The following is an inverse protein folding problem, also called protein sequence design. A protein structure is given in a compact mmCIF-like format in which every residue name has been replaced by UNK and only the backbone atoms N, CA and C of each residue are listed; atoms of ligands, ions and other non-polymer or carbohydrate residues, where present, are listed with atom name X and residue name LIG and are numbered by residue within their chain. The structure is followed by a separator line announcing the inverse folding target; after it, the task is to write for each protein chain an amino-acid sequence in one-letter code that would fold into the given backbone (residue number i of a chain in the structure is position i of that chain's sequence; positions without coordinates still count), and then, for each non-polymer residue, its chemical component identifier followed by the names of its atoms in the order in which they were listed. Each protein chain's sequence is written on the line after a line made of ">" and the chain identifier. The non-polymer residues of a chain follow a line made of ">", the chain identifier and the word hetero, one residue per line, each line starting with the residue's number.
data_IF_458597870433
#
_entry.id   IF_458597870433
#
_cell.length_a   1.000
_cell.length_b   1.000
_cell.length_c   1.000
_cell.angle_alpha   90.00
_cell.angle_beta   90.00
_cell.angle_gamma   90.00
#
_symmetry.space_group_name_H-M   'P 1'
#
loop_
_entity.id
_entity.type
_entity.pdbx_description
1 polymer ?
#
# COMPACT_ATOMS: atom_id res chain seq x y z
N UNK A 1 -5.02 55.22 5.29
CA UNK A 1 -4.88 54.14 4.67
C UNK A 1 -5.29 53.09 5.74
N UNK A 2 -6.27 52.14 5.59
CA UNK A 2 -6.49 50.80 6.19
C UNK A 2 -5.74 49.54 6.20
N UNK A 3 -5.13 49.59 6.74
CA UNK A 3 -3.97 47.98 6.94
C UNK A 3 -4.89 46.91 6.58
N UNK A 4 -4.88 45.90 5.17
CA UNK A 4 -5.96 44.92 5.52
C UNK A 4 -4.97 43.68 6.30
N UNK A 5 -6.15 43.34 7.08
CA UNK A 5 -5.47 42.25 7.87
C UNK A 5 -5.62 40.81 6.82
N UNK A 6 -4.13 40.72 7.60
CA UNK A 6 -3.88 39.11 7.33
C UNK A 6 -5.18 37.89 7.12
N UNK A 7 -6.13 37.28 5.97
CA UNK A 7 -6.63 36.27 6.35
C UNK A 7 -5.81 35.01 6.66
N UNK A 8 -6.65 34.40 7.92
CA UNK A 8 -5.94 33.17 8.51
C UNK A 8 -6.24 32.58 7.64
N UNK A 9 -5.49 31.42 7.63
CA UNK A 9 -5.54 30.05 6.77
C UNK A 9 -6.71 29.37 6.80
N UNK A 10 -7.87 28.87 6.92
CA UNK A 10 -8.35 27.84 7.07
C UNK A 10 -7.74 26.44 7.15
N UNK A 11 -7.37 26.01 8.03
CA UNK A 11 -6.89 24.63 8.40
C UNK A 11 -7.51 23.20 7.25
N UNK A 12 -7.16 22.62 6.73
CA UNK A 12 -7.73 21.81 6.18
C UNK A 12 -8.50 20.65 7.76
N UNK A 13 -9.60 20.13 7.45
CA UNK A 13 -10.02 19.43 8.57
C UNK A 13 -9.29 18.04 7.88
N UNK A 14 -8.66 17.38 9.12
CA UNK A 14 -8.04 15.87 9.00
C UNK A 14 -9.65 14.72 9.20
N UNK A 15 -9.37 14.23 7.81
CA UNK A 15 -10.32 12.69 7.74
C UNK A 15 -9.91 11.94 8.58
N UNK A 16 -10.66 12.01 9.47
CA UNK A 16 -10.01 9.79 9.95
C UNK A 16 -10.77 8.88 9.83
N UNK A 17 -10.22 7.38 9.06
CA UNK A 17 -11.31 6.48 8.61
C UNK A 17 -11.05 5.73 9.82
N UNK A 18 -11.67 4.73 10.33
CA UNK A 18 -11.71 3.37 11.13
C UNK A 18 -11.18 2.24 10.66
N UNK A 19 -10.57 1.33 11.50
CA UNK A 19 -10.30 -0.43 10.81
C UNK A 19 -10.63 -0.87 11.77
N UNK A 20 -11.59 -1.83 11.79
CA UNK A 20 -11.38 -3.16 12.55
C UNK A 20 -10.90 -4.07 12.25
N UNK A 21 -10.28 -4.91 13.11
CA UNK A 21 -9.88 -5.98 13.19
C UNK A 21 -9.87 -7.12 14.50
N UNK A 22 -10.63 -8.39 14.15
CA UNK A 22 -10.58 -9.17 15.21
C UNK A 22 -9.27 -10.26 15.50
N UNK A 23 -8.89 -10.38 16.86
CA UNK A 23 -8.16 -10.99 17.34
C UNK A 23 -8.36 -12.23 17.80
N UNK A 24 -7.68 -13.25 17.36
CA UNK A 24 -7.84 -14.34 18.43
C UNK A 24 -7.34 -14.81 20.23
N UNK A 25 -8.20 -15.25 21.19
CA UNK A 25 -7.45 -14.71 22.31
C UNK A 25 -6.40 -14.64 22.99
N UNK A 26 -5.69 -15.80 22.28
CA UNK A 26 -4.36 -16.13 22.30
C UNK A 26 -3.13 -14.62 21.73
N UNK A 27 -3.77 -14.23 20.79
CA UNK A 27 -3.34 -13.46 20.09
C UNK A 27 -3.15 -11.70 20.39
N UNK A 28 -4.61 -12.04 21.23
CA UNK A 28 -4.88 -10.79 22.43
C UNK A 28 -4.20 -10.48 23.73
N UNK A 29 -3.72 -11.98 24.28
CA UNK A 29 -3.11 -12.04 25.85
C UNK A 29 -1.93 -11.88 25.46
N UNK A 30 -1.19 -12.53 24.18
CA UNK A 30 0.28 -12.33 23.43
C UNK A 30 0.47 -10.03 24.13
N UNK A 31 -0.41 -9.89 23.34
CA UNK A 31 0.30 -8.57 22.46
C UNK A 31 -0.35 -7.91 24.02
N UNK A 32 -0.64 -8.15 24.52
CA UNK A 32 -1.19 -7.60 25.84
C UNK A 32 0.07 -7.57 26.62
N UNK A 33 0.70 -8.58 26.99
CA UNK A 33 1.80 -9.26 27.55
C UNK A 33 2.92 -8.21 27.74
N UNK A 34 2.89 -8.31 25.80
CA UNK A 34 3.93 -7.44 25.42
C UNK A 34 3.85 -6.23 25.56
N UNK A 35 2.81 -5.73 25.66
CA UNK A 35 2.13 -3.98 25.77
C UNK A 35 2.92 -3.62 26.84
N UNK A 36 2.34 -4.72 28.25
CA UNK A 36 2.66 -4.59 29.55
C UNK A 36 4.54 -4.08 30.07
N UNK A 37 4.98 -5.21 29.57
CA UNK A 37 6.49 -5.33 29.52
C UNK A 37 7.70 -3.99 29.15
N UNK A 38 7.00 -3.97 27.64
CA UNK A 38 7.71 -2.39 26.99
C UNK A 38 6.51 -1.18 27.76
N UNK A 39 5.75 -1.43 28.46
CA UNK A 39 5.53 0.15 28.40
C UNK A 39 4.95 0.82 28.08
N UNK A 40 4.06 0.19 26.55
CA UNK A 40 3.53 0.62 25.30
C UNK A 40 1.78 0.30 25.45
N UNK A 41 1.29 0.70 24.68
CA UNK A 41 -0.50 0.58 24.23
C UNK A 41 -0.44 -0.51 23.03
N UNK A 42 -1.20 -1.02 22.67
CA UNK A 42 -1.28 -1.76 21.43
C UNK A 42 -2.00 -0.90 20.91
N UNK A 43 -2.59 0.44 20.52
CA UNK A 43 -3.00 1.15 19.37
C UNK A 43 -1.39 1.81 19.06
N UNK A 44 -0.83 2.14 20.04
CA UNK A 44 0.78 2.59 19.56
C UNK A 44 1.51 1.68 19.21
N UNK A 45 1.58 0.38 19.13
CA UNK A 45 2.33 -0.67 18.40
C UNK A 45 2.00 -1.10 17.25
N UNK A 46 0.64 -0.94 16.94
CA UNK A 46 0.16 -1.05 15.83
C UNK A 46 0.49 -0.03 14.97
N UNK A 47 0.03 0.78 15.03
CA UNK A 47 0.90 2.27 13.94
C UNK A 47 1.75 2.13 14.22
N UNK A 48 2.69 1.85 14.84
CA UNK A 48 4.19 2.09 14.66
C UNK A 48 4.71 0.84 13.88
N UNK A 49 3.93 -0.60 13.73
CA UNK A 49 4.60 -1.07 13.14
C UNK A 49 3.62 -1.54 11.65
N UNK A 50 2.61 -0.59 11.45
CA UNK A 50 2.14 -0.18 9.80
C UNK A 50 2.73 1.18 9.64
N UNK A 51 3.54 2.15 10.25
CA UNK A 51 4.35 3.33 9.90
C UNK A 51 4.90 3.26 8.74
N UNK A 52 5.92 2.67 8.96
CA UNK A 52 6.95 2.13 7.60
C UNK A 52 5.99 1.75 6.00
N UNK A 53 4.58 0.89 6.67
CA UNK A 53 3.82 0.92 5.01
C UNK A 53 2.77 1.99 4.73
N UNK A 54 2.74 3.01 5.78
CA UNK A 54 2.12 4.17 5.92
C UNK A 54 2.01 5.36 5.18
N UNK A 55 3.21 5.40 5.60
CA UNK A 55 4.10 6.64 5.28
C UNK A 55 4.42 6.90 4.02
N UNK A 56 4.77 5.68 2.93
CA UNK A 56 5.55 5.97 1.91
C UNK A 56 4.60 6.12 0.24
N UNK A 57 3.62 5.84 0.54
CA UNK A 57 2.56 5.49 -0.04
C UNK A 57 1.19 6.59 -0.21
N UNK A 58 1.17 7.56 0.53
CA UNK A 58 -0.18 8.35 0.59
C UNK A 58 -0.30 9.58 -0.95
N UNK A 59 1.09 9.19 -2.08
CA UNK A 59 1.20 10.07 -2.88
C UNK A 59 0.86 9.15 -4.04
N UNK A 60 2.23 8.38 -4.12
CA UNK A 60 1.90 7.59 -5.50
C UNK A 60 2.51 6.35 -4.81
N UNK A 61 2.57 5.16 -5.11
CA UNK A 61 2.46 3.86 -4.41
C UNK A 61 4.38 3.88 -5.85
N UNK A 62 5.42 3.61 -5.19
CA UNK A 62 6.54 3.65 -6.11
C UNK A 62 6.23 2.61 -7.51
N UNK A 63 6.72 2.89 -8.61
CA UNK A 63 6.91 2.30 -9.72
C UNK A 63 7.70 0.70 -10.49
N UNK A 64 8.35 0.67 -9.51
CA UNK A 64 8.37 -0.52 -8.83
C UNK A 64 7.80 -1.75 -8.48
N UNK A 65 6.38 -1.31 -7.77
CA UNK A 65 5.36 -2.52 -7.14
C UNK A 65 4.19 -2.77 -8.12
N UNK A 66 4.29 -1.96 -9.19
CA UNK A 66 3.16 -1.91 -10.75
C UNK A 66 3.81 -3.17 -11.51
N UNK A 67 4.85 -3.82 -11.98
CA UNK A 67 4.78 -4.77 -12.36
C UNK A 67 4.58 -6.38 -11.32
N UNK A 68 3.82 -7.07 -11.77
CA UNK A 68 4.06 -8.29 -11.47
C UNK A 68 4.46 -9.02 -11.96
N UNK A 69 4.65 -9.94 -11.58
CA UNK A 69 5.63 -10.80 -11.75
C UNK A 69 5.52 -11.75 -13.06
N UNK A 70 4.23 -12.18 -12.93
CA UNK A 70 3.37 -12.43 -14.31
C UNK A 70 2.87 -11.47 -15.38
N UNK A 71 3.43 -10.09 -15.36
CA UNK A 71 2.82 -9.39 -16.77
C UNK A 71 3.75 -9.70 -17.89
N UNK A 72 5.00 -10.61 -17.63
CA UNK A 72 5.38 -10.47 -18.93
C UNK A 72 5.12 -12.49 -19.56
N UNK A 73 4.49 -12.83 -18.74
CA UNK A 73 3.82 -14.36 -19.74
C UNK A 73 2.70 -13.62 -20.56
N UNK A 74 2.21 -12.42 -20.48
CA UNK A 74 1.35 -12.15 -20.98
C UNK A 74 1.28 -12.06 -22.60
N UNK A 75 2.82 -11.91 -23.14
CA UNK A 75 3.64 -11.35 -24.30
C UNK A 75 4.51 -12.95 -24.52
N UNK A 76 4.60 -14.10 -23.96
CA UNK A 76 5.35 -15.14 -24.36
C UNK A 76 4.30 -16.02 -25.32
N UNK A 77 3.51 -16.16 -24.81
CA UNK A 77 2.40 -16.79 -26.07
C UNK A 77 1.65 -16.65 -27.15
N UNK A 78 2.02 -15.47 -27.77
CA UNK A 78 1.53 -14.76 -28.50
C UNK A 78 2.75 -14.54 -29.63
N UNK A 79 3.87 -15.12 -29.77
CA UNK A 79 5.36 -15.20 -30.43
C UNK A 79 5.43 -16.80 -30.87
N UNK A 80 4.66 -17.76 -30.70
CA UNK A 80 4.55 -18.84 -31.29
C UNK A 80 4.36 -19.31 -32.56
N UNK A 81 2.83 -18.46 -32.64
CA UNK A 81 1.80 -18.74 -33.68
C UNK A 81 2.52 -17.76 -35.22
N UNK A 82 3.36 -16.91 -34.85
CA UNK A 82 3.83 -16.63 -36.26
C UNK A 82 5.16 -17.22 -37.10
N UNK A 83 5.66 -18.19 -36.32
CA UNK A 83 6.78 -19.13 -37.22
C UNK A 83 6.18 -20.12 -37.90
N UNK A 84 4.99 -20.42 -37.79
CA UNK A 84 4.58 -21.76 -38.92
C UNK A 84 3.64 -21.37 -40.27
N UNK A 85 3.69 -20.14 -40.53
CA UNK A 85 3.24 -19.63 -41.56
C UNK A 85 3.85 -19.11 -43.43
N UNK A 86 5.52 -20.30 -42.99
CA UNK A 86 6.12 -19.25 -43.74
C UNK A 86 6.77 -20.97 -44.44
N UNK A 87 6.28 -21.88 -44.08
CA UNK A 87 6.76 -23.00 -45.06
C UNK A 87 5.37 -23.78 -46.19
N UNK A 88 4.78 -22.75 -46.82
CA UNK A 88 3.94 -23.18 -47.98
C UNK A 88 4.38 -22.43 -49.36
N UNK A 89 5.50 -22.67 -49.84
CA UNK A 89 5.51 -22.40 -51.71
C UNK A 89 6.52 -23.65 -51.86
N UNK A 90 5.37 -24.65 -52.49
CA UNK A 90 5.20 -24.88 -53.92
C UNK A 90 6.67 -25.18 -54.70
N UNK A 91 6.47 -26.70 -54.87
CA UNK A 91 6.66 -27.40 -56.32
C UNK A 91 5.41 -27.47 -57.60
#
# INVERSE_FOLDING_TARGET
>A
MKKKGKKKSKKRKIKFKEVKFKLSEKQYRSLTNYCKARKTTIIKLIKKSIDKYANNYDVQVPKQFFVSERQLDLFGDTFSVAKEEQNFHID
#
